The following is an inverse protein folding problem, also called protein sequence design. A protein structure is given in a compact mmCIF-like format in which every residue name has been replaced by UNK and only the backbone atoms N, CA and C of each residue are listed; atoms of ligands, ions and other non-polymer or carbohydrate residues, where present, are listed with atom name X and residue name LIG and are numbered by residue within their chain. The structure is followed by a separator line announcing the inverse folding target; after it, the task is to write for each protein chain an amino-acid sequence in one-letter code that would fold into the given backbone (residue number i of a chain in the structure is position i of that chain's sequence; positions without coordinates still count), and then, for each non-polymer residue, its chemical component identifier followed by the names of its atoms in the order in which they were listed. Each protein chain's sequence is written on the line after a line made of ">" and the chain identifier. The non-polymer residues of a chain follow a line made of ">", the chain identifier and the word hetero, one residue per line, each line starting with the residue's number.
data_IF_490382570480
#
_entry.id   IF_490382570480
#
_cell.length_a   1.000
_cell.length_b   1.000
_cell.length_c   1.000
_cell.angle_alpha   90.00
_cell.angle_beta   90.00
_cell.angle_gamma   90.00
#
_symmetry.space_group_name_H-M   'P 1'
#
loop_
_entity.id
_entity.type
_entity.pdbx_description
1 polymer ?
#
# COMPACT_ATOMS: atom_id res chain seq x y z
N UNK A 1 14.87 17.14 -21.59
CA UNK A 1 14.50 16.36 -21.07
C UNK A 1 13.67 16.70 -19.55
N UNK A 2 12.69 16.58 -19.85
CA UNK A 2 11.75 17.21 -18.19
C UNK A 2 11.96 15.56 -17.74
N UNK A 3 12.75 15.62 -16.45
CA UNK A 3 13.03 14.32 -15.47
C UNK A 3 11.59 14.32 -15.12
N UNK A 4 11.03 12.72 -15.22
CA UNK A 4 9.44 12.11 -14.89
C UNK A 4 10.46 12.35 -13.33
N UNK A 5 9.73 12.88 -12.86
CA UNK A 5 9.84 12.48 -11.26
C UNK A 5 9.05 11.27 -11.20
N UNK A 6 10.56 10.32 -10.70
CA UNK A 6 10.08 9.18 -10.54
C UNK A 6 8.98 9.29 -8.98
N UNK A 7 7.51 8.89 -9.12
CA UNK A 7 6.73 9.32 -8.15
C UNK A 7 7.54 7.89 -7.07
N UNK A 8 8.03 8.30 -5.76
CA UNK A 8 8.49 7.79 -4.50
C UNK A 8 7.16 7.50 -3.82
N UNK A 9 6.17 6.31 -3.96
CA UNK A 9 5.38 5.77 -3.85
C UNK A 9 5.64 4.74 -2.14
N UNK A 10 6.03 5.05 -1.40
CA UNK A 10 6.34 4.01 -0.21
C UNK A 10 5.17 4.10 0.88
N UNK A 11 4.37 3.23 0.74
CA UNK A 11 2.98 3.17 0.89
C UNK A 11 2.58 1.40 1.48
N UNK A 12 2.37 1.42 2.52
CA UNK A 12 2.10 0.10 2.74
C UNK A 12 0.40 -0.47 3.50
N UNK A 13 0.29 -1.18 2.92
CA UNK A 13 -1.36 -1.66 3.32
C UNK A 13 -1.59 -3.43 3.97
N UNK A 14 -2.12 -3.29 5.25
CA UNK A 14 -3.08 -4.71 5.58
C UNK A 14 -3.88 -5.23 4.94
N UNK A 15 -4.54 -4.29 4.39
CA UNK A 15 -5.80 -4.00 3.80
C UNK A 15 -5.62 -4.49 1.96
N UNK A 16 -5.11 -5.94 2.29
CA UNK A 16 -5.47 -6.42 0.62
C UNK A 16 -6.43 -7.55 0.20
N UNK A 17 -7.58 -7.24 -0.39
CA UNK A 17 -9.03 -7.90 -0.53
C UNK A 17 -8.28 -9.34 -0.98
N UNK A 18 -9.41 -10.24 0.07
CA UNK A 18 -9.13 -11.73 0.17
C UNK A 18 -8.28 -12.00 0.89
N UNK A 19 -6.60 -12.10 0.53
CA UNK A 19 -5.98 -12.40 0.82
C UNK A 19 -5.01 -11.60 1.90
N UNK A 20 -5.72 -10.51 2.40
CA UNK A 20 -4.90 -9.75 3.28
C UNK A 20 -3.56 -9.69 3.52
N UNK A 21 -2.84 -10.04 2.60
CA UNK A 21 -1.40 -9.99 2.66
C UNK A 21 -1.27 -8.20 3.09
N UNK A 22 0.35 -8.10 3.43
CA UNK A 22 0.97 -6.86 3.68
C UNK A 22 1.71 -6.32 2.49
N UNK A 23 1.31 -5.35 1.47
CA UNK A 23 1.25 -5.14 0.48
C UNK A 23 2.18 -3.84 0.29
N UNK A 24 3.46 -3.79 -0.26
CA UNK A 24 4.32 -2.81 0.15
C UNK A 24 4.52 -2.51 -1.57
N UNK A 25 4.69 -1.10 -1.51
CA UNK A 25 5.27 -0.28 -2.56
C UNK A 25 6.42 0.55 -2.38
N UNK A 26 7.13 1.18 -2.86
CA UNK A 26 7.88 2.02 -2.51
C UNK A 26 9.73 2.25 -3.77
N UNK A 27 10.37 3.06 -4.03
CA UNK A 27 11.24 2.95 -4.36
C UNK A 27 12.75 2.77 -3.87
N UNK A 28 13.02 2.88 -2.31
CA UNK A 28 13.80 2.46 -1.45
C UNK A 28 13.35 1.35 -0.72
N UNK A 29 14.23 0.32 -0.15
CA UNK A 29 14.43 -0.40 0.81
C UNK A 29 14.56 0.10 2.67
N UNK A 30 14.50 1.20 2.66
CA UNK A 30 15.23 1.89 3.74
C UNK A 30 13.14 2.22 4.14
N UNK A 31 13.01 2.76 3.55
CA UNK A 31 11.61 3.70 3.70
C UNK A 31 10.60 2.28 3.87
N UNK A 32 10.97 1.38 3.00
CA UNK A 32 9.48 0.04 2.23
C UNK A 32 9.87 -0.54 3.88
N UNK A 33 11.12 -0.71 4.44
CA UNK A 33 11.41 -1.31 5.70
C UNK A 33 10.71 -0.76 6.67
N UNK A 34 10.51 0.61 6.93
CA UNK A 34 10.53 1.42 8.00
C UNK A 34 8.87 1.33 7.67
N UNK A 35 7.92 1.55 6.69
CA UNK A 35 6.87 1.15 6.62
C UNK A 35 6.24 0.14 7.02
N UNK A 36 6.70 -1.12 7.07
CA UNK A 36 6.51 -2.33 7.14
C UNK A 36 6.58 -2.77 8.31
N UNK A 37 7.56 -1.82 9.36
CA UNK A 37 7.97 -2.04 10.81
C UNK A 37 6.74 -1.15 11.69
N UNK A 38 6.34 -0.21 11.02
CA UNK A 38 5.15 0.32 11.11
C UNK A 38 3.63 -0.14 11.61
N UNK A 39 3.71 -0.59 10.35
CA UNK A 39 2.66 -1.70 10.34
C UNK A 39 2.20 -2.65 10.93
N UNK A 40 3.38 -3.40 11.02
CA UNK A 40 3.68 -4.34 12.15
C UNK A 40 3.35 -4.18 13.53
N UNK A 41 4.04 -2.68 13.85
CA UNK A 41 4.01 -2.49 15.35
C UNK A 41 2.80 -2.30 15.44
N UNK A 42 1.74 -1.39 14.74
CA UNK A 42 0.34 -1.18 14.90
C UNK A 42 -0.54 -2.40 14.39
N UNK A 43 0.44 -3.78 14.15
CA UNK A 43 -0.52 -5.04 14.01
C UNK A 43 -1.65 -4.86 13.18
N UNK A 44 -1.66 -3.88 11.94
CA UNK A 44 -2.04 -3.83 10.52
C UNK A 44 -1.97 -2.15 10.83
N UNK A 45 -2.39 -2.08 9.37
CA UNK A 45 -3.23 -0.40 8.64
C UNK A 45 -2.19 -0.10 8.04
N UNK A 46 -2.07 1.34 7.70
CA UNK A 46 -2.01 2.15 6.52
C UNK A 46 -0.59 2.91 6.77
N UNK A 47 0.25 3.02 6.50
CA UNK A 47 1.21 3.57 6.77
C UNK A 47 1.85 4.47 5.27
N UNK A 48 2.34 6.30 5.21
CA UNK A 48 3.45 6.63 4.43
C UNK A 48 4.32 6.88 4.94
N UNK A 49 5.52 6.59 4.62
CA UNK A 49 6.83 6.92 4.56
C UNK A 49 7.53 7.93 3.35
N UNK A 50 8.42 8.81 3.96
CA UNK A 50 9.84 9.02 3.44
C UNK A 50 10.04 9.77 4.19
N UNK A 51 11.38 9.78 3.36
CA UNK A 51 12.45 10.54 3.72
C UNK A 51 13.14 10.11 4.88
N UNK A 52 12.88 8.62 5.11
CA UNK A 52 13.40 8.18 6.25
C UNK A 52 12.43 8.07 7.58
N UNK A 53 10.95 9.02 7.36
CA UNK A 53 10.19 9.41 8.51
C UNK A 53 8.68 8.78 8.44
N UNK A 54 7.77 8.42 8.93
CA UNK A 54 6.64 8.16 8.79
C UNK A 54 6.10 9.25 9.08
N UNK A 55 5.35 9.39 7.41
CA UNK A 55 4.39 11.15 7.54
C UNK A 55 3.38 10.75 7.95
N UNK A 56 2.42 9.76 7.61
CA UNK A 56 0.89 9.33 8.08
C UNK A 56 0.65 8.04 8.37
N UNK A 57 -0.20 7.43 9.22
CA UNK A 57 -0.12 6.31 9.38
C UNK A 57 -1.79 6.31 9.79
N UNK A 58 -2.29 4.91 10.11
CA UNK A 58 -3.96 4.80 10.04
C UNK A 58 -3.45 3.27 10.92
N UNK A 59 -3.58 3.15 12.28
CA UNK A 59 -3.03 1.66 12.34
C UNK A 59 -5.05 1.35 12.68
N UNK A 60 -5.00 -0.41 12.69
CA UNK A 60 -5.80 -1.29 12.15
C UNK A 60 -5.24 -2.12 13.38
N UNK A 61 -5.75 -2.48 14.59
CA UNK A 61 -4.92 -3.60 15.45
C UNK A 61 -6.17 -4.17 15.18
N UNK A 62 -7.62 -4.55 14.95
CA UNK A 62 -8.30 -5.62 14.73
C UNK A 62 -7.92 -6.12 13.62
N UNK A 63 -7.52 -7.79 13.37
CA UNK A 63 -7.53 -8.23 12.50
C UNK A 63 -6.68 -7.87 11.40
N UNK A 64 -6.14 -6.81 11.43
CA UNK A 64 -5.67 -5.90 10.54
C UNK A 64 -6.31 -4.74 9.74
N UNK A 65 -7.59 -4.58 9.86
CA UNK A 65 -8.55 -4.40 9.27
C UNK A 65 -9.56 -3.18 9.48
N UNK A 66 -9.19 -3.14 11.03
CA UNK A 66 -10.19 -2.25 11.79
C UNK A 66 -9.45 -1.55 12.86
N UNK A 67 -10.17 -0.60 13.02
CA UNK A 67 -9.58 0.71 14.29
C UNK A 67 -10.60 0.66 15.44
N UNK A 68 -9.77 0.45 16.49
CA UNK A 68 -10.50 0.93 18.16
C UNK A 68 -10.91 1.98 18.22
N UNK A 69 -10.94 3.47 17.26
CA UNK A 69 -10.85 4.41 17.04
C UNK A 69 -12.47 4.56 16.91
N UNK A 70 -12.80 6.09 17.13
CA UNK A 70 -13.77 6.70 16.74
C UNK A 70 -13.75 7.08 15.10
N UNK A 71 -15.37 6.84 14.48
CA UNK A 71 -14.85 6.95 13.12
C UNK A 71 -14.50 8.53 12.77
N UNK A 72 -14.61 9.22 13.10
CA UNK A 72 -14.34 10.80 12.75
C UNK A 72 -12.30 10.47 13.47
N UNK A 73 -11.88 9.93 14.05
CA UNK A 73 -10.36 9.69 14.53
C UNK A 73 -10.23 9.16 13.10
N UNK A 74 -10.66 8.25 13.00
CA UNK A 74 -10.21 7.55 11.50
C UNK A 74 -10.13 8.03 10.29
N UNK A 75 -11.47 8.59 10.27
CA UNK A 75 -11.63 9.64 8.89
C UNK A 75 -10.45 10.77 8.76
N UNK A 76 -10.28 11.19 9.59
CA UNK A 76 -9.09 12.24 9.92
C UNK A 76 -7.88 12.15 9.68
N UNK A 77 -7.74 10.45 10.04
CA UNK A 77 -6.00 10.03 9.54
C UNK A 77 -6.03 9.67 8.19
N UNK A 78 -7.30 8.85 7.65
CA UNK A 78 -7.35 8.84 6.72
C UNK A 78 -7.00 9.95 5.90
N UNK A 79 -7.64 11.55 5.79
CA UNK A 79 -7.62 12.39 5.11
C UNK A 79 -5.90 13.00 5.50
N UNK A 80 -5.28 12.67 6.59
CA UNK A 80 -4.02 13.29 6.44
C UNK A 80 -3.14 12.13 5.63
N UNK A 81 -3.45 11.15 5.53
CA UNK A 81 -2.65 9.98 4.95
C UNK A 81 -2.69 10.57 3.31
N UNK A 82 -4.08 10.84 3.01
CA UNK A 82 -4.33 10.78 1.49
C UNK A 82 -3.59 12.39 1.33
N UNK A 83 -3.62 13.98 1.94
CA UNK A 83 -3.27 14.49 2.03
C UNK A 83 -1.13 14.72 2.10
N UNK A 84 -1.05 14.02 2.90
CA UNK A 84 0.62 13.59 2.84
C UNK A 84 0.90 12.96 1.49
N UNK A 85 -0.02 11.59 0.77
CA UNK A 85 0.55 11.46 -0.49
C UNK A 85 -0.10 12.30 -2.00
N UNK A 86 -0.58 13.42 -1.43
CA UNK A 86 -0.72 14.68 -2.58
C UNK A 86 0.33 15.61 -2.38
N UNK A 87 0.90 15.38 -0.92
CA UNK A 87 2.19 16.47 -0.95
C UNK A 87 3.06 16.23 -1.66
N UNK A 88 3.51 14.58 -1.77
CA UNK A 88 4.89 13.97 -2.25
C UNK A 88 4.18 13.89 -3.91
N UNK A 89 3.45 14.36 -4.60
CA UNK A 89 3.44 14.18 -6.01
C UNK A 89 2.17 12.96 -6.19
N UNK A 90 1.68 12.64 -5.58
CA UNK A 90 0.65 11.10 -5.93
C UNK A 90 -0.77 12.20 -6.33
N UNK A 91 -0.81 11.40 -7.84
CA UNK A 91 -2.54 11.90 -8.26
C UNK A 91 -3.63 12.33 -7.56
N UNK A 92 -4.22 12.80 -7.54
CA UNK A 92 -5.43 13.16 -6.34
C UNK A 92 -6.50 11.87 -7.00
N UNK A 93 -6.67 11.47 -7.82
CA UNK A 93 -7.67 10.51 -8.96
C UNK A 93 -7.18 9.04 -8.79
N UNK A 94 -5.93 9.34 -8.01
CA UNK A 94 -5.51 7.41 -8.11
C UNK A 94 -5.86 7.25 -6.75
N UNK A 95 -6.88 6.53 -5.97
CA UNK A 95 -6.93 5.97 -4.83
C UNK A 95 -5.87 4.81 -4.38
N UNK A 96 -4.38 5.31 -4.25
CA UNK A 96 -3.59 4.36 -3.74
C UNK A 96 -3.64 3.30 -3.21
N UNK A 97 -4.23 3.36 -1.97
CA UNK A 97 -4.87 2.20 -1.08
C UNK A 97 -5.29 1.42 -1.91
N UNK A 98 -6.25 1.62 -2.59
CA UNK A 98 -7.61 0.94 -2.98
C UNK A 98 -7.15 0.14 -4.51
N UNK A 99 -5.77 0.94 -4.85
CA UNK A 99 -5.11 0.08 -5.70
C UNK A 99 -4.02 -0.83 -5.71
N UNK A 100 -3.67 -0.55 -4.04
CA UNK A 100 -2.38 -1.70 -3.58
C UNK A 100 -3.47 -2.91 -3.57
N UNK A 101 -4.78 -2.58 -2.60
CA UNK A 101 -5.39 -3.49 -2.08
C UNK A 101 -5.64 -4.32 -3.15
N UNK A 102 -6.03 -4.17 -4.51
CA UNK A 102 -6.69 -4.70 -5.86
C UNK A 102 -5.68 -5.60 -6.28
N UNK A 103 -3.86 -5.19 -6.06
CA UNK A 103 -2.78 -5.69 -7.09
C UNK A 103 -2.61 -7.20 -6.59
N UNK A 104 -2.93 -7.59 -5.15
CA UNK A 104 -2.77 -9.20 -5.37
C UNK A 104 -3.65 -9.86 -5.47
N UNK A 105 -5.01 -9.51 -5.64
CA UNK A 105 -6.41 -10.36 -5.94
C UNK A 105 -6.68 -10.82 -7.41
N UNK A 106 -6.34 -11.99 -7.26
CA UNK A 106 -5.70 -13.24 -8.48
C UNK A 106 -7.01 -13.28 -9.46
N UNK A 107 -8.57 -12.36 -9.32
CA UNK A 107 -9.79 -12.10 -9.78
C UNK A 107 -9.92 -11.30 -10.83
N UNK A 108 -8.96 -10.31 -10.91
CA UNK A 108 -9.10 -9.42 -11.63
C UNK A 108 -7.93 -9.33 -12.65
N UNK A 109 -8.45 -9.41 -13.80
CA UNK A 109 -7.26 -9.39 -15.25
C UNK A 109 -6.29 -8.30 -14.96
N UNK A 110 -4.98 -8.09 -15.76
CA UNK A 110 -4.46 -9.48 -16.78
C UNK A 110 -3.62 -10.16 -15.69
N UNK A 111 -2.55 -9.28 -15.15
CA UNK A 111 -1.68 -9.89 -14.22
C UNK A 111 -1.74 -9.05 -12.64
N UNK A 112 -1.33 -10.28 -12.05
CA UNK A 112 -1.03 -10.21 -10.52
C UNK A 112 -0.16 -10.19 -9.57
N UNK A 113 -0.09 -9.64 -8.75
CA UNK A 113 1.08 -10.20 -7.75
C UNK A 113 1.00 -10.87 -6.65
N UNK A 114 0.82 -11.82 -5.61
CA UNK A 114 0.74 -12.57 -4.55
C UNK A 114 2.09 -13.22 -3.97
N UNK A 115 2.08 -13.91 -3.15
CA UNK A 115 3.48 -14.71 -2.52
C UNK A 115 3.85 -15.38 -2.73
N UNK A 116 3.31 -16.29 -4.42
CA UNK A 116 3.13 -17.10 -5.52
C UNK A 116 4.33 -16.61 -6.53
N UNK A 117 4.34 -15.32 -6.32
CA UNK A 117 4.65 -14.46 -7.69
C UNK A 117 4.04 -13.88 -8.68
N UNK A 118 4.05 -13.85 -9.76
CA UNK A 118 3.31 -13.06 -10.95
C UNK A 118 2.06 -14.33 -11.44
N UNK A 119 0.75 -13.46 -11.28
CA UNK A 119 -0.02 -14.46 -11.68
C UNK A 119 -0.61 -14.11 -12.87
N UNK A 120 -0.43 -14.82 -13.86
CA UNK A 120 -1.14 -14.53 -15.09
C UNK A 120 -3.23 -15.22 -14.87
N UNK A 121 -3.65 -14.13 -14.65
CA UNK A 121 -5.09 -14.49 -14.31
C UNK A 121 -5.99 -15.61 -15.25
N UNK A 122 -5.84 -15.63 -16.79
CA UNK A 122 -6.51 -15.65 -17.75
C UNK A 122 -5.91 -16.79 -18.01
N UNK A 123 -4.32 -17.27 -17.36
CA UNK A 123 -4.33 -18.85 -17.70
C UNK A 123 -4.45 -19.35 -16.32
N UNK A 124 -4.76 -18.57 -14.79
CA UNK A 124 -4.46 -19.05 -13.13
C UNK A 124 -3.08 -19.82 -13.33
N UNK A 125 -2.03 -19.17 -14.00
CA UNK A 125 -0.93 -20.00 -13.78
C UNK A 125 -0.06 -18.77 -13.61
N UNK A 126 1.22 -19.26 -12.20
CA UNK A 126 2.30 -18.37 -12.05
C UNK A 126 3.31 -18.03 -13.19
N UNK A 127 3.66 -16.76 -13.79
CA UNK A 127 4.49 -16.51 -14.98
C UNK A 127 5.71 -15.97 -14.58
N UNK A 128 7.22 -16.25 -15.18
CA UNK A 128 7.91 -15.56 -14.87
C UNK A 128 8.13 -13.69 -14.77
N UNK A 129 8.88 -13.43 -14.08
CA UNK A 129 8.70 -11.65 -14.19
C UNK A 129 9.74 -11.94 -14.83
N UNK A 130 9.66 -11.25 -16.35
CA UNK A 130 10.40 -11.36 -17.58
C UNK A 130 10.54 -9.79 -17.36
N UNK A 131 11.96 -9.33 -17.03
CA UNK A 131 12.70 -7.90 -17.03
C UNK A 131 13.40 -7.84 -18.47
#
# INVERSE_FOLDING_TARGET
>A
LRRQRQMCIRDRSSIAHDSHNLIVAGDNDTDMMLAGNTVRKNKGGLAFVADGQVVAELALPVAGLMSTESAESVAAKMQALNDALKAHGVAEDIGIFMTLAFVSLPVIPKLRLNTYGIIDVAQQKVVPAVF
#
